data_IF_996427660956
#
_entry.id   IF_996427660956
#
_cell.length_a   1.000
_cell.length_b   1.000
_cell.length_c   1.000
_cell.angle_alpha   90.00
_cell.angle_beta   90.00
_cell.angle_gamma   90.00
#
_symmetry.space_group_name_H-M   'P 1'
#
loop_
_entity.id
_entity.type
_entity.pdbx_description
1 polymer ?
#
# COMPACT_ATOMS: atom_id res chain seq x y z
N UNK A 1 -37.93 20.89 6.31
CA UNK A 1 -37.98 19.28 6.42
C UNK A 1 -36.43 19.20 7.03
N UNK A 2 -36.55 18.12 8.18
CA UNK A 2 -35.59 17.45 8.69
C UNK A 2 -34.94 16.25 8.27
N UNK A 3 -34.20 16.61 7.28
CA UNK A 3 -32.97 15.47 6.80
C UNK A 3 -32.21 15.41 8.13
N UNK A 4 -31.73 13.79 8.45
CA UNK A 4 -30.69 13.17 8.81
C UNK A 4 -30.02 11.86 8.29
N UNK A 5 -28.85 12.61 8.08
CA UNK A 5 -27.70 11.16 7.72
C UNK A 5 -27.59 9.84 8.68
N UNK A 6 -28.08 8.86 8.95
CA UNK A 6 -27.33 7.76 9.23
C UNK A 6 -26.61 7.47 8.52
N UNK A 7 -25.82 6.04 9.39
CA UNK A 7 -24.18 5.05 9.40
C UNK A 7 -24.91 3.78 9.30
N UNK A 8 -24.79 2.43 8.93
CA UNK A 8 -25.37 1.58 8.93
C UNK A 8 -24.13 0.65 8.56
N UNK A 9 -23.13 0.02 9.83
CA UNK A 9 -22.36 -1.39 8.81
C UNK A 9 -22.84 -2.25 8.14
N UNK A 10 -22.69 -2.89 7.27
CA UNK A 10 -23.22 -4.03 6.37
C UNK A 10 -21.60 -4.77 6.23
N UNK A 11 -21.36 -5.94 6.20
CA UNK A 11 -20.71 -7.05 5.13
C UNK A 11 -20.67 -6.63 3.92
N UNK A 12 -19.43 -6.53 3.54
CA UNK A 12 -19.39 -6.72 2.13
C UNK A 12 -18.30 -7.43 1.43
N UNK A 13 -18.36 -8.25 0.16
CA UNK A 13 -17.70 -9.29 -0.13
C UNK A 13 -16.12 -8.50 -0.93
N UNK A 14 -15.37 -8.99 -0.77
CA UNK A 14 -13.88 -7.71 -1.37
C UNK A 14 -13.24 -9.21 -1.95
N UNK A 15 -12.88 -8.82 -2.54
CA UNK A 15 -11.61 -9.63 -3.70
C UNK A 15 -10.03 -8.86 -3.51
N UNK A 16 -9.53 -9.99 -3.42
CA UNK A 16 -7.60 -9.25 -3.91
C UNK A 16 -7.23 -10.87 -4.82
N UNK A 17 -6.12 -10.69 -5.65
CA UNK A 17 -5.42 -11.17 -6.36
C UNK A 17 -4.56 -11.72 -5.37
N UNK A 18 -3.64 -13.28 -5.51
CA UNK A 18 -2.81 -13.97 -5.23
C UNK A 18 -1.62 -14.36 -6.06
N UNK A 19 -0.33 -14.48 -6.34
CA UNK A 19 0.56 -14.80 -6.78
C UNK A 19 1.64 -15.59 -6.30
N UNK A 20 1.33 -17.33 -6.04
CA UNK A 20 1.85 -17.99 -5.42
C UNK A 20 3.42 -18.44 -5.40
N UNK A 21 4.15 -18.74 -4.58
CA UNK A 21 5.54 -18.64 -4.79
C UNK A 21 5.96 -20.37 -5.13
N UNK A 22 6.85 -21.06 -6.06
CA UNK A 22 6.91 -21.84 -7.22
C UNK A 22 7.28 -22.85 -6.37
N UNK A 23 8.42 -22.89 -5.33
CA UNK A 23 8.81 -23.47 -4.35
C UNK A 23 7.69 -24.16 -3.32
N UNK A 24 6.27 -23.52 -3.39
CA UNK A 24 5.63 -24.43 -2.22
C UNK A 24 5.64 -23.41 -0.78
N UNK A 25 7.01 -22.64 -0.88
CA UNK A 25 7.25 -22.36 0.33
C UNK A 25 7.59 -20.58 0.08
N UNK A 26 7.37 -19.56 1.11
CA UNK A 26 7.59 -18.34 0.97
C UNK A 26 8.54 -17.52 1.89
N UNK A 27 9.34 -17.05 1.68
CA UNK A 27 10.42 -16.43 2.51
C UNK A 27 10.00 -15.45 2.14
N UNK A 28 9.56 -14.25 1.28
CA UNK A 28 9.42 -13.27 1.40
C UNK A 28 7.52 -13.03 1.13
N UNK A 29 6.67 -12.51 1.33
CA UNK A 29 5.64 -11.93 1.32
C UNK A 29 5.37 -10.34 1.51
N UNK A 30 4.59 -10.50 0.22
CA UNK A 30 4.14 -8.67 -0.21
C UNK A 30 2.96 -8.76 -0.29
N UNK A 31 2.00 -7.25 0.71
CA UNK A 31 0.97 -7.06 0.49
C UNK A 31 0.91 -5.62 -0.30
N UNK A 32 0.47 -5.47 -1.10
CA UNK A 32 0.76 -4.66 -2.87
C UNK A 32 -0.68 -3.79 -2.63
N UNK A 33 -0.28 -2.44 -2.10
CA UNK A 33 -1.67 -1.63 -2.29
C UNK A 33 -1.27 -0.58 -3.60
N UNK A 34 -2.65 -0.91 -4.23
CA UNK A 34 -2.61 -0.33 -6.07
C UNK A 34 -3.11 0.89 -5.52
N UNK A 35 -2.90 1.87 -6.73
CA UNK A 35 -3.29 3.26 -6.92
C UNK A 35 -4.84 3.44 -7.15
N UNK A 36 -5.27 4.38 -7.56
CA UNK A 36 -6.92 5.17 -7.80
C UNK A 36 -6.73 4.66 -9.00
N UNK A 37 -7.95 4.16 -9.40
CA UNK A 37 -8.63 3.37 -10.84
C UNK A 37 -7.78 2.31 -11.14
N UNK A 38 -7.24 1.36 -10.57
CA UNK A 38 -6.60 0.16 -10.76
C UNK A 38 -7.20 -1.25 -10.06
N UNK A 39 -7.02 -2.22 -10.48
CA UNK A 39 -7.71 -3.35 -10.27
C UNK A 39 -6.19 -3.94 -9.24
N UNK A 40 -7.22 -4.87 -8.58
CA UNK A 40 -6.13 -5.80 -7.92
C UNK A 40 -5.12 -6.93 -9.19
N UNK A 41 -5.71 -7.35 -9.92
CA UNK A 41 -5.22 -8.27 -11.28
C UNK A 41 -3.82 -7.23 -12.20
N UNK A 42 -5.17 -6.24 -12.18
CA UNK A 42 -3.65 -5.55 -12.85
C UNK A 42 -2.84 -4.77 -12.47
N UNK A 43 -2.80 -4.46 -11.27
CA UNK A 43 -2.09 -4.06 -10.12
C UNK A 43 -0.55 -5.49 -9.91
N UNK A 44 -1.26 -6.64 -9.64
CA UNK A 44 -0.12 -7.78 -9.31
C UNK A 44 0.49 -8.08 -10.43
N UNK A 45 0.20 -7.58 -12.04
CA UNK A 45 0.60 -8.00 -12.79
C UNK A 45 1.60 -6.90 -13.17
N UNK A 46 2.12 -6.01 -12.53
CA UNK A 46 2.90 -5.39 -12.58
C UNK A 46 4.28 -5.62 -11.98
N UNK A 47 3.97 -6.62 -11.10
CA UNK A 47 4.82 -7.50 -10.04
C UNK A 47 5.55 -8.47 -11.13
N UNK A 48 5.32 -9.13 -12.21
CA UNK A 48 6.11 -10.04 -13.15
C UNK A 48 7.60 -10.18 -12.76
N UNK A 49 8.33 -8.88 -13.28
CA UNK A 49 9.37 -9.08 -12.70
C UNK A 49 9.93 -9.78 -11.37
N UNK A 50 9.37 -9.81 -10.38
CA UNK A 50 9.71 -10.72 -9.28
C UNK A 50 9.51 -12.23 -9.51
N UNK A 51 10.32 -12.85 -9.71
CA UNK A 51 10.54 -14.15 -9.79
C UNK A 51 9.87 -14.94 -8.76
N UNK A 52 9.48 -16.07 -9.05
CA UNK A 52 8.43 -16.57 -7.84
C UNK A 52 8.93 -17.71 -7.21
N UNK A 53 9.71 -17.59 -6.81
CA UNK A 53 10.70 -19.28 -6.64
C UNK A 53 10.36 -19.38 -5.29
N UNK A 54 10.19 -18.44 -4.35
CA UNK A 54 10.41 -17.91 -2.85
C UNK A 54 8.95 -17.14 -2.29
N UNK A 55 8.58 -15.73 -3.24
CA UNK A 55 8.08 -14.85 -2.93
C UNK A 55 6.36 -14.74 -3.14
N UNK A 56 6.02 -14.73 -1.86
CA UNK A 56 4.54 -14.31 -1.89
C UNK A 56 3.76 -13.19 -2.15
N UNK A 57 3.34 -13.14 -3.32
CA UNK A 57 2.27 -11.71 -3.66
C UNK A 57 1.26 -11.58 -3.57
N UNK A 58 0.72 -10.92 -2.99
CA UNK A 58 -1.02 -10.29 -2.46
C UNK A 58 -1.42 -9.21 -2.69
N UNK A 59 -2.22 -8.81 -3.96
CA UNK A 59 -2.96 -7.70 -4.24
C UNK A 59 -4.50 -7.61 -3.41
N UNK A 60 -4.78 -6.78 -2.36
CA UNK A 60 -6.33 -6.58 -2.45
C UNK A 60 -6.21 -5.57 -3.24
N UNK A 61 -7.88 -5.80 -3.30
CA UNK A 61 -8.48 -4.48 -4.47
C UNK A 61 -9.61 -3.59 -3.27
N UNK A 62 -9.29 -2.35 -3.31
CA UNK A 62 -9.87 -1.65 -2.85
C UNK A 62 -11.79 -1.65 -2.91
N UNK A 63 -12.24 -1.58 -1.81
CA UNK A 63 -13.71 -1.81 -1.47
C UNK A 63 -14.64 -0.76 -2.20
N UNK A 64 -14.48 0.46 -2.72
CA UNK A 64 -15.09 0.80 -3.94
C UNK A 64 -14.96 0.85 -5.37
N UNK A 65 -15.71 0.12 -5.94
CA UNK A 65 -15.77 0.22 -7.33
C UNK A 65 -16.16 1.41 -8.26
N UNK A 66 -15.69 1.53 -9.16
CA UNK A 66 -16.16 2.75 -10.06
C UNK A 66 -15.97 2.38 -11.93
N UNK A 67 -16.72 3.48 -12.63
CA UNK A 67 -16.48 3.08 -13.94
C UNK A 67 -15.72 4.60 -14.15
N UNK A 68 -14.21 4.13 -14.82
CA UNK A 68 -13.62 5.33 -14.92
C UNK A 68 -13.21 5.18 -16.24
N UNK A 69 -13.54 5.99 -17.45
CA UNK A 69 -13.45 6.05 -18.80
C UNK A 69 -13.84 4.78 -19.63
N UNK A 70 -15.28 4.41 -19.31
CA UNK A 70 -15.80 3.10 -20.28
C UNK A 70 -14.64 1.78 -19.29
N UNK A 71 -14.02 1.58 -18.16
CA UNK A 71 -13.26 0.79 -17.96
C UNK A 71 -13.97 0.56 -15.83
N UNK A 72 -13.32 -0.66 -15.23
CA UNK A 72 -13.70 -0.42 -14.10
C UNK A 72 -12.40 0.06 -13.37
N UNK A 73 -12.88 0.60 -12.48
CA UNK A 73 -11.25 0.94 -11.31
C UNK A 73 -12.40 0.90 -10.36
N UNK A 74 -10.86 0.37 -8.67
CA UNK A 74 -11.21 0.78 -7.53
C UNK A 74 -10.61 1.64 -6.76
N UNK A 75 -11.23 2.35 -5.80
CA UNK A 75 -10.60 3.23 -5.05
C UNK A 75 -10.72 2.33 -3.57
N UNK A 76 -9.56 3.54 -2.46
CA UNK A 76 -9.70 2.76 -1.32
C UNK A 76 -10.88 3.45 -0.41
N UNK A 77 -10.54 5.17 -0.91
CA UNK A 77 -11.47 6.01 -0.14
C UNK A 77 -11.29 7.24 -0.92
N UNK A 78 -12.68 7.89 -1.16
CA UNK A 78 -12.92 9.11 -1.13
C UNK A 78 -12.83 10.01 0.24
N UNK A 79 -12.96 11.59 -0.30
CA UNK A 79 -13.55 12.42 0.86
C UNK A 79 -14.12 12.54 1.93
N UNK A 80 -15.52 11.98 1.46
CA UNK A 80 -16.79 11.69 1.36
C UNK A 80 -16.40 10.61 2.41
N UNK A 81 -17.14 10.61 4.02
CA UNK A 81 -17.25 9.35 4.56
C UNK A 81 -15.84 8.99 5.18
N UNK A 82 -14.97 9.56 4.83
CA UNK A 82 -13.57 9.47 4.94
C UNK A 82 -13.08 8.38 6.36
N UNK A 83 -13.75 8.90 7.56
CA UNK A 83 -13.09 8.15 9.05
C UNK A 83 -13.64 6.84 8.44
N UNK A 84 -15.28 6.47 7.74
CA UNK A 84 -15.59 5.58 8.03
C UNK A 84 -14.91 4.67 6.87
N UNK A 85 -14.73 4.73 5.72
CA UNK A 85 -13.66 4.03 4.25
C UNK A 85 -12.22 3.35 4.98
N UNK A 86 -11.58 4.44 5.54
CA UNK A 86 -10.51 3.91 6.51
C UNK A 86 -10.49 2.97 7.53
N UNK A 87 -11.60 2.87 8.07
CA UNK A 87 -11.79 2.23 9.12
C UNK A 87 -11.87 0.34 8.64
N UNK A 88 -12.91 0.85 7.55
CA UNK A 88 -13.69 -0.16 6.46
C UNK A 88 -11.81 -0.68 5.72
N UNK A 89 -11.52 -0.24 5.22
CA UNK A 89 -10.29 -0.83 4.31
C UNK A 89 -9.16 -1.77 5.41
N UNK A 90 -8.71 -1.00 6.63
CA UNK A 90 -8.18 -1.57 7.48
C UNK A 90 -8.56 -2.86 8.32
N UNK A 91 -9.96 -2.74 8.62
CA UNK A 91 -10.64 -4.16 8.99
C UNK A 91 -10.46 -5.12 7.57
N UNK A 92 -10.72 -4.74 6.85
CA UNK A 92 -10.72 -5.52 5.45
C UNK A 92 -9.10 -6.38 5.68
N UNK A 93 -8.05 -5.21 5.66
CA UNK A 93 -6.57 -6.31 4.90
C UNK A 93 -6.30 -6.69 6.34
N UNK A 94 -6.42 -6.33 7.88
CA UNK A 94 -6.47 -7.03 8.71
C UNK A 94 -6.93 -8.60 8.58
N UNK A 95 -8.51 -8.62 8.29
CA UNK A 95 -8.87 -9.96 8.02
C UNK A 95 -8.45 -11.12 6.83
N UNK A 96 -7.73 -9.96 5.79
CA UNK A 96 -6.99 -10.33 5.10
C UNK A 96 -5.58 -11.16 4.97
N UNK A 97 -4.99 -10.20 6.37
CA UNK A 97 -4.11 -10.72 6.49
C UNK A 97 -3.81 -12.29 7.78
N UNK A 98 -5.15 -12.04 8.39
CA UNK A 98 -5.18 -13.50 8.95
C UNK A 98 -5.45 -14.65 8.50
N UNK A 99 -6.33 -14.14 6.88
CA UNK A 99 -6.02 -15.48 6.54
C UNK A 99 -5.20 -15.97 5.31
N UNK A 100 -4.24 -15.03 5.14
CA UNK A 100 -3.08 -15.01 4.27
C UNK A 100 -1.99 -16.08 5.70
N UNK A 101 -2.39 -15.43 6.22
CA UNK A 101 -1.37 -16.49 7.84
C UNK A 101 -1.67 -17.59 8.22
N UNK A 102 -3.06 -17.61 8.28
CA UNK A 102 -3.90 -18.99 8.23
C UNK A 102 -3.87 -20.08 6.88
N UNK A 103 -3.28 -19.94 6.03
CA UNK A 103 -3.55 -20.40 4.67
C UNK A 103 -1.86 -20.76 4.41
N UNK A 104 -1.16 -19.73 4.44
CA UNK A 104 0.53 -20.40 3.68
C UNK A 104 1.54 -20.15 5.39
N UNK A 105 2.39 -20.83 5.26
CA UNK A 105 3.81 -20.60 6.40
C UNK A 105 4.76 -19.59 6.31
N UNK A 106 4.16 -18.68 6.97
CA UNK A 106 4.91 -17.46 6.89
C UNK A 106 5.46 -17.26 7.55
N UNK A 107 6.02 -18.14 8.73
CA UNK A 107 6.29 -18.00 10.31
C UNK A 107 8.05 -16.71 10.00
N UNK A 108 8.75 -17.34 9.05
CA UNK A 108 10.62 -16.50 8.93
C UNK A 108 10.56 -15.75 8.17
N UNK A 109 9.61 -15.27 7.28
CA UNK A 109 8.99 -14.79 6.03
C UNK A 109 9.51 -13.26 6.19
N UNK A 110 10.11 -12.29 5.52
CA UNK A 110 10.12 -10.91 5.41
C UNK A 110 8.80 -10.47 4.58
N UNK A 111 8.44 -9.18 5.44
CA UNK A 111 7.27 -8.65 5.42
C UNK A 111 7.13 -7.35 4.32
N UNK A 112 6.92 -7.23 3.63
CA UNK A 112 7.08 -6.28 2.71
C UNK A 112 5.44 -5.74 2.63
N UNK A 113 5.13 -4.01 2.68
CA UNK A 113 3.89 -3.57 2.42
C UNK A 113 4.11 -2.67 1.48
N UNK A 114 4.05 -2.84 0.35
CA UNK A 114 4.24 -1.38 -0.79
C UNK A 114 2.91 -0.76 -1.04
N UNK A 115 3.28 0.78 -1.46
CA UNK A 115 1.30 1.36 -1.55
C UNK A 115 2.12 1.82 -2.82
N UNK A 116 1.43 1.76 -3.65
CA UNK A 116 1.65 3.04 -5.45
C UNK A 116 0.26 4.04 -4.96
N UNK A 117 1.09 5.68 -5.54
CA UNK A 117 0.11 6.40 -5.53
C UNK A 117 -1.39 6.52 -4.47
N UNK A 118 -2.12 6.28 -4.84
CA UNK A 118 -2.99 6.46 -4.04
C UNK A 118 -2.90 5.52 -2.61
N UNK A 119 -2.82 4.16 -3.48
CA UNK A 119 -2.26 2.81 -2.32
C UNK A 119 -0.89 3.36 -1.02
N UNK A 120 -0.47 4.85 -1.21
CA UNK A 120 0.63 5.11 -0.20
C UNK A 120 -0.22 5.32 0.82
N UNK A 121 -1.01 6.51 0.84
CA UNK A 121 -1.98 6.63 1.84
C UNK A 121 -2.69 5.50 2.70
N UNK A 122 -3.38 4.46 1.85
CA UNK A 122 -4.01 3.59 2.39
C UNK A 122 -2.58 2.63 3.08
N UNK A 123 -1.79 2.42 2.62
CA UNK A 123 0.05 1.75 3.26
C UNK A 123 -0.09 2.07 4.81
N UNK A 124 0.36 3.46 4.63
CA UNK A 124 0.69 4.06 6.25
C UNK A 124 -0.08 4.20 6.98
N UNK A 125 -1.49 4.26 6.68
CA UNK A 125 -2.21 4.32 7.61
C UNK A 125 -2.65 3.03 8.10
N UNK A 126 -2.37 1.83 6.93
CA UNK A 126 -2.40 0.22 6.98
C UNK A 126 -1.64 0.14 8.78
N UNK A 127 -0.43 0.15 7.67
CA UNK A 127 0.70 0.14 8.44
C UNK A 127 0.80 0.64 10.39
N UNK A 128 0.21 1.99 10.16
CA UNK A 128 0.22 2.32 11.76
C UNK A 128 -1.49 1.79 12.59
N UNK A 129 -2.42 1.21 12.04
CA UNK A 129 -2.94 0.97 12.45
C UNK A 129 -3.50 0.14 12.54
N UNK A 130 -3.28 -1.44 11.62
CA UNK A 130 -3.32 -2.13 11.56
C UNK A 130 -2.72 -2.98 12.77
N UNK A 131 -2.89 -4.68 12.98
CA UNK A 131 -2.44 -5.54 13.70
C UNK A 131 -1.26 -6.54 13.64
N UNK A 132 -0.99 -5.75 12.55
CA UNK A 132 0.33 -6.63 11.78
C UNK A 132 1.66 -6.00 11.39
N UNK A 133 2.95 -6.64 11.61
CA UNK A 133 4.49 -5.53 11.49
C UNK A 133 4.94 -6.16 10.17
N UNK A 134 5.31 -5.27 9.49
CA UNK A 134 6.09 -5.38 8.14
C UNK A 134 7.64 -4.89 8.19
N UNK A 135 8.51 -6.15 7.99
CA UNK A 135 9.85 -5.35 7.73
C UNK A 135 9.78 -4.06 6.79
N UNK A 136 9.41 -3.98 5.97
CA UNK A 136 9.20 -2.82 4.86
C UNK A 136 8.40 -2.27 4.49
N UNK A 137 8.21 -0.97 4.66
CA UNK A 137 7.08 0.07 4.32
C UNK A 137 7.36 0.91 3.19
N UNK A 138 7.23 0.14 1.45
CA UNK A 138 7.64 1.03 0.46
C UNK A 138 6.94 1.75 0.02
N UNK A 139 6.77 2.98 -0.43
CA UNK A 139 5.49 3.96 -0.36
C UNK A 139 6.43 4.66 -1.95
N UNK A 140 5.24 4.08 -3.20
CA UNK A 140 6.01 4.61 -4.23
C UNK A 140 4.88 5.96 -5.04
N UNK A 141 5.72 6.82 -5.56
CA UNK A 141 4.87 7.87 -6.37
C UNK A 141 3.64 8.64 -5.99
N UNK A 142 3.79 9.06 -4.80
CA UNK A 142 3.02 9.61 -3.74
C UNK A 142 3.21 10.67 -2.89
N UNK A 143 2.51 11.69 -2.55
CA UNK A 143 2.61 12.62 -1.46
C UNK A 143 2.36 11.70 0.06
N UNK A 144 3.02 12.19 1.18
CA UNK A 144 2.69 12.01 2.42
C UNK A 144 1.25 12.02 2.91
N UNK A 145 0.46 11.31 3.74
CA UNK A 145 -0.52 11.84 4.32
C UNK A 145 -0.42 12.78 5.56
N UNK A 146 -0.79 13.86 5.35
CA UNK A 146 -0.52 14.70 6.42
C UNK A 146 -1.62 14.76 7.49
N UNK A 147 -2.24 13.72 7.39
CA UNK A 147 -3.21 13.14 8.75
C UNK A 147 -2.30 12.07 9.72
N UNK A 148 -1.07 11.88 9.30
CA UNK A 148 -0.55 10.71 10.38
C UNK A 148 -0.32 10.82 11.70
N UNK A 149 -0.76 9.69 12.21
CA UNK A 149 -0.15 9.77 13.66
C UNK A 149 1.33 9.21 13.75
N UNK A 150 2.42 10.35 13.01
CA UNK A 150 3.82 10.08 13.65
C UNK A 150 4.42 9.73 14.35
N UNK A 151 3.70 9.62 15.81
CA UNK A 151 4.50 8.72 17.20
C UNK A 151 4.32 7.83 16.90
N UNK A 152 2.84 7.42 16.52
CA UNK A 152 2.41 5.30 16.54
C UNK A 152 3.74 4.93 15.12
N UNK A 153 3.45 6.17 14.16
CA UNK A 153 4.79 6.11 12.74
C UNK A 153 6.16 5.45 13.54
N UNK A 154 6.91 6.44 13.67
CA UNK A 154 8.10 5.95 14.72
C UNK A 154 8.38 5.12 15.60
N UNK A 155 7.31 4.76 16.50
CA UNK A 155 6.92 3.37 17.08
C UNK A 155 7.59 1.92 16.30
N UNK A 156 6.64 2.32 15.18
CA UNK A 156 6.27 0.80 14.28
C UNK A 156 7.81 0.83 13.73
N UNK A 157 8.56 1.95 13.09
CA UNK A 157 9.44 2.02 12.69
C UNK A 157 10.87 1.41 13.07
N UNK A 158 10.94 1.41 14.56
CA UNK A 158 12.16 1.04 15.41
C UNK A 158 11.99 -0.56 14.96
N UNK A 159 11.15 -1.53 14.16
CA UNK A 159 11.34 -2.79 13.55
C UNK A 159 11.48 -2.69 12.27
N UNK A 160 11.32 -1.71 11.56
CA UNK A 160 10.77 -1.83 9.95
C UNK A 160 11.87 -0.70 9.69
N UNK A 161 11.76 -0.61 8.17
CA UNK A 161 12.60 0.30 7.36
C UNK A 161 11.25 0.81 6.42
N UNK A 162 11.36 2.58 6.09
CA UNK A 162 10.61 2.69 5.35
C UNK A 162 11.35 3.52 3.87
N UNK A 163 11.01 3.31 2.93
CA UNK A 163 11.54 3.72 1.26
C UNK A 163 10.47 4.73 1.24
N UNK A 164 10.86 6.07 0.89
CA UNK A 164 10.08 6.69 -0.04
C UNK A 164 10.40 7.18 -1.43
N UNK A 165 9.93 6.46 -2.58
CA UNK A 165 10.58 6.19 -3.72
C UNK A 165 9.76 7.10 -4.44
N UNK A 166 10.32 8.31 -5.59
CA UNK A 166 9.67 8.87 -6.50
C UNK A 166 9.99 9.38 -7.85
N UNK A 167 9.82 9.13 -8.59
CA UNK A 167 10.09 9.36 -10.15
C UNK A 167 10.22 11.36 -10.06
N UNK A 168 11.29 11.51 -10.99
CA UNK A 168 11.92 13.12 -11.03
C UNK A 168 10.92 13.55 -12.05
N UNK A 169 10.32 13.25 -12.81
CA UNK A 169 9.32 13.85 -14.08
C UNK A 169 7.44 13.16 -13.67
N UNK A 170 7.54 12.76 -12.61
CA UNK A 170 6.07 12.74 -12.02
C UNK A 170 5.66 13.71 -12.19
N UNK A 171 4.44 13.37 -13.35
CA UNK A 171 3.61 14.17 -13.61
C UNK A 171 1.91 13.89 -12.57
N UNK A 172 1.36 13.43 -12.14
CA UNK A 172 0.60 13.70 -10.98
C UNK A 172 1.19 14.15 -9.28
N UNK A 173 2.27 13.60 -9.39
CA UNK A 173 2.73 13.90 -8.01
C UNK A 173 4.05 15.44 -8.03
N UNK A 174 3.78 16.24 -8.46
CA UNK A 174 5.01 17.00 -8.70
C UNK A 174 6.01 17.18 -6.96
N UNK A 175 7.72 17.82 -8.33
CA UNK A 175 8.72 17.95 -7.03
C UNK A 175 8.24 18.37 -5.77
N UNK A 176 7.49 19.56 -6.10
CA UNK A 176 6.69 20.67 -4.78
C UNK A 176 6.29 19.61 -3.71
N UNK A 177 5.46 18.71 -3.70
CA UNK A 177 4.32 18.47 -3.36
C UNK A 177 5.12 16.84 -2.46
N UNK A 178 5.98 16.32 -3.58
CA UNK A 178 7.09 15.15 -3.12
C UNK A 178 7.47 16.05 -1.69
N UNK A 179 8.68 17.25 -2.23
CA UNK A 179 9.65 17.50 -0.86
C UNK A 179 8.61 18.15 -0.03
N UNK A 180 7.72 18.43 -0.12
CA UNK A 180 6.72 19.02 1.31
C UNK A 180 6.34 17.56 2.07
N UNK A 181 6.81 16.68 1.39
CA UNK A 181 6.41 15.33 1.70
C UNK A 181 7.65 15.04 2.96
N UNK A 182 8.57 15.12 2.29
CA UNK A 182 9.88 15.08 2.81
C UNK A 182 10.28 15.75 3.92
N UNK A 183 9.69 17.37 3.88
CA UNK A 183 10.05 18.14 4.66
C UNK A 183 9.05 17.61 5.74
N UNK A 184 7.99 17.45 5.95
CA UNK A 184 7.08 16.78 6.75
C UNK A 184 7.32 15.74 7.46
N UNK A 185 8.08 14.57 6.82
CA UNK A 185 8.84 13.82 7.47
C UNK A 185 10.03 13.79 8.94
N UNK A 186 10.86 14.72 8.25
CA UNK A 186 11.92 15.61 8.91
C UNK A 186 11.68 16.15 9.79
N UNK A 187 10.67 17.03 9.73
CA UNK A 187 10.21 17.49 10.94
C UNK A 187 9.35 16.99 11.96
N UNK A 188 9.14 15.47 11.65
CA UNK A 188 8.50 14.95 12.59
C UNK A 188 10.09 13.64 13.08
N UNK A 189 10.87 13.69 12.58
CA UNK A 189 12.23 12.65 12.81
C UNK A 189 11.82 11.68 12.64
N UNK A 190 11.22 11.26 11.15
CA UNK A 190 10.76 10.36 10.61
C UNK A 190 12.17 9.30 10.10
N UNK A 191 12.55 8.16 10.11
CA UNK A 191 13.88 7.45 9.73
C UNK A 191 13.51 7.30 8.11
N UNK A 192 14.05 7.11 7.08
CA UNK A 192 13.41 6.81 5.98
C UNK A 192 14.68 6.96 4.96
N UNK A 193 14.75 6.46 3.51
CA UNK A 193 15.30 6.17 2.58
C UNK A 193 14.39 6.92 1.37
N UNK A 194 15.14 7.85 1.34
CA UNK A 194 14.50 9.26 -0.14
C UNK A 194 15.19 8.61 -0.91
N UNK A 195 14.56 7.62 -2.58
CA UNK A 195 14.92 7.69 -3.39
C UNK A 195 14.16 7.92 -5.09
N UNK A 196 15.32 8.59 -5.29
CA UNK A 196 14.29 9.13 -6.60
C UNK A 196 15.32 8.57 -7.63
N UNK A 197 13.94 8.40 -8.88
CA UNK A 197 14.82 7.99 -10.34
C UNK A 197 14.76 9.07 -11.22
N UNK A 198 14.77 8.61 -12.58
CA UNK A 198 15.00 9.23 -13.63
C UNK A 198 13.43 8.64 -14.25
N UNK A 199 11.88 9.43 -13.95
CA UNK A 199 10.90 8.75 -14.67
C UNK A 199 9.51 9.90 -14.08
N UNK A 200 8.46 9.13 -14.92
CA UNK A 200 6.92 9.74 -14.22
C UNK A 200 6.41 8.68 -13.39
N UNK A 201 5.08 9.13 -12.83
CA UNK A 201 4.03 8.41 -12.40
C UNK A 201 3.86 6.79 -12.46
N UNK A 202 4.81 6.30 -12.20
CA UNK A 202 5.41 4.37 -12.43
C UNK A 202 6.17 3.72 -10.92
N UNK A 203 5.87 2.48 -11.04
CA UNK A 203 6.66 1.97 -10.43
C UNK A 203 7.84 1.23 -11.25
N UNK A 204 8.86 2.15 -10.99
CA UNK A 204 10.39 1.56 -11.34
C UNK A 204 10.73 0.49 -10.57
N UNK A 205 10.54 -0.86 -11.69
CA UNK A 205 10.43 -2.43 -11.57
C UNK A 205 11.93 -2.78 -11.40
N UNK A 206 13.16 -2.01 -11.78
CA UNK A 206 14.10 -2.61 -11.71
C UNK A 206 14.98 -2.21 -10.46
N UNK A 207 14.46 -0.79 -10.34
CA UNK A 207 14.91 -0.18 -8.82
C UNK A 207 14.27 -1.16 -7.80
N UNK A 208 13.01 -1.87 -7.67
CA UNK A 208 12.23 -2.36 -6.91
C UNK A 208 13.17 -4.09 -6.94
N UNK A 209 13.50 -4.32 -8.01
CA UNK A 209 14.19 -5.73 -8.32
C UNK A 209 15.55 -5.70 -7.30
N UNK A 210 16.62 -4.50 -7.68
CA UNK A 210 17.29 -4.40 -6.78
C UNK A 210 17.70 -3.98 -5.62
N UNK A 211 16.42 -3.75 -4.75
CA UNK A 211 16.42 -3.27 -3.47
C UNK A 211 15.74 -4.51 -2.48
N UNK A 212 14.88 -5.28 -3.41
CA UNK A 212 13.80 -6.12 -2.47
C UNK A 212 14.43 -7.85 -2.48
N UNK A 213 14.78 -7.99 -3.99
CA UNK A 213 14.97 -9.36 -4.83
C UNK A 213 15.89 -9.83 -5.48
N UNK A 214 17.19 -9.63 -4.33
CA UNK A 214 18.38 -10.10 -4.63
C UNK A 214 18.61 -11.01 -3.90
#
# INVERSE_FOLDING_TARGET
MNFQSRILTVPKTARFSIKLPESGKADTFWLLIHGYAQLATDFLSEFEFIKNEDHLLTAPEGLSKFYFRNKIGASWMTKEDRENEISDYVNYLNLLMEKIKKEYDLKDATFNLLGFSQGVHTAVRFFIKGEYNFNNLILCSSDFPKDTDFIKLNEKLKKSKMYFIHGTSDSAITNERFNESIKLLYENKIEFEDISFDGDHVLNKKLLFDLFCK
#
